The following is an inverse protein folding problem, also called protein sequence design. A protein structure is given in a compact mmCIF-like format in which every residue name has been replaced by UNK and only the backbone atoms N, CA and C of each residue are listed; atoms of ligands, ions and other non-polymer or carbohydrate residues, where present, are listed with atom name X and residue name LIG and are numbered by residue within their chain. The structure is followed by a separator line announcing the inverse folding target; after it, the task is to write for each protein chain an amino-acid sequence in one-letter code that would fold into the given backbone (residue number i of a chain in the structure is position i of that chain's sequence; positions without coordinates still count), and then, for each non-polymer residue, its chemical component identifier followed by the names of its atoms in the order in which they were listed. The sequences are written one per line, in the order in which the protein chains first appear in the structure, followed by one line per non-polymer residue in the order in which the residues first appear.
data_IF_823026008195
#
_entry.id   IF_823026008195
#
_cell.length_a   1.000
_cell.length_b   1.000
_cell.length_c   1.000
_cell.angle_alpha   90.00
_cell.angle_beta   90.00
_cell.angle_gamma   90.00
#
_symmetry.space_group_name_H-M   'P 1'
#
loop_
_entity.id
_entity.type
_entity.pdbx_description
1 polymer ?
#
# COMPACT_ATOMS: atom_id res chain seq x y z
N UNK A 1 2.76 -39.50 3.16
CA UNK A 1 1.99 -38.31 2.80
C UNK A 1 0.61 -38.57 2.20
N UNK A 2 -0.01 -39.45 1.94
CA UNK A 2 -1.06 -39.86 1.14
C UNK A 2 -1.53 -40.06 2.90
N UNK A 3 -1.24 -40.61 3.94
CA UNK A 3 -1.95 -40.75 5.26
C UNK A 3 -1.93 -39.30 5.80
N UNK A 4 -1.40 -38.49 5.73
CA UNK A 4 -1.33 -36.91 6.18
C UNK A 4 -2.96 -36.45 5.66
N UNK A 5 -2.82 -36.75 4.37
CA UNK A 5 -3.96 -35.87 3.11
C UNK A 5 -5.04 -36.71 3.45
N UNK A 6 -5.42 -38.52 3.61
CA UNK A 6 -6.47 -38.63 4.42
C UNK A 6 -7.06 -38.54 5.51
N UNK A 7 -6.09 -38.51 6.95
CA UNK A 7 -6.50 -38.12 7.99
C UNK A 7 -7.11 -36.48 8.15
N UNK A 8 -6.47 -35.68 7.52
CA UNK A 8 -6.82 -34.15 7.23
C UNK A 8 -7.93 -34.25 6.62
N UNK A 9 -8.35 -35.25 5.78
CA UNK A 9 -10.09 -34.83 5.14
C UNK A 9 -10.73 -35.37 5.63
N UNK A 10 -10.80 -36.41 6.67
CA UNK A 10 -11.52 -36.87 7.58
C UNK A 10 -11.97 -35.81 8.43
N UNK A 11 -11.01 -34.87 9.17
CA UNK A 11 -11.41 -33.90 9.94
C UNK A 11 -11.87 -32.60 9.18
N UNK A 12 -11.47 -32.52 8.24
CA UNK A 12 -12.29 -30.82 7.88
C UNK A 12 -12.83 -31.33 6.59
N UNK A 13 -13.13 -32.23 6.01
CA UNK A 13 -13.81 -32.73 4.90
C UNK A 13 -13.33 -31.94 3.41
N UNK A 14 -14.18 -32.00 2.51
CA UNK A 14 -13.89 -31.51 1.43
C UNK A 14 -13.47 -30.13 1.04
N UNK A 15 -13.70 -29.15 1.95
CA UNK A 15 -13.02 -28.13 2.39
C UNK A 15 -11.71 -28.02 3.27
N UNK A 16 -11.12 -28.98 2.25
CA UNK A 16 -9.42 -28.74 2.65
C UNK A 16 -8.49 -28.99 1.76
N UNK A 17 -7.03 -28.72 1.60
CA UNK A 17 -6.06 -28.66 1.12
C UNK A 17 -6.09 -29.65 -0.33
N UNK A 18 -5.37 -29.02 -1.00
CA UNK A 18 -5.41 -30.58 -2.06
C UNK A 18 -4.51 -31.49 -2.08
N UNK A 19 -3.89 -32.66 -2.23
CA UNK A 19 -2.78 -33.28 -2.35
C UNK A 19 -1.14 -32.58 -2.50
N UNK A 20 -2.22 -31.65 -3.91
CA UNK A 20 -0.71 -31.00 -3.83
C UNK A 20 0.15 -30.17 -2.80
N UNK A 21 -0.93 -29.15 -2.71
CA UNK A 21 -0.47 -28.35 -1.36
C UNK A 21 -0.28 -29.23 -0.09
N UNK A 22 -0.77 -30.36 0.67
CA UNK A 22 -0.43 -30.90 1.37
C UNK A 22 1.06 -31.39 1.37
N UNK A 23 1.57 -31.78 -0.05
CA UNK A 23 2.60 -32.29 0.08
C UNK A 23 3.50 -30.99 -0.43
N UNK A 24 3.56 -29.96 -0.68
CA UNK A 24 4.15 -28.58 -0.32
C UNK A 24 4.80 -28.03 0.73
N UNK A 25 3.48 -28.10 1.64
CA UNK A 25 4.08 -28.38 2.85
C UNK A 25 4.62 -28.78 3.72
N UNK A 26 4.19 -29.97 3.56
CA UNK A 26 5.41 -31.23 4.01
C UNK A 26 6.74 -31.07 3.47
N UNK A 27 6.92 -30.62 2.09
CA UNK A 27 8.43 -30.55 1.93
C UNK A 27 9.07 -29.06 2.77
N UNK A 28 8.36 -28.26 2.98
CA UNK A 28 8.72 -26.72 3.33
C UNK A 28 9.05 -27.34 5.02
N UNK A 29 7.98 -28.19 5.68
CA UNK A 29 8.31 -28.50 6.62
C UNK A 29 10.40 -29.45 7.21
N UNK A 30 10.02 -30.47 6.00
CA UNK A 30 11.04 -31.23 6.01
C UNK A 30 12.45 -30.37 5.25
N UNK A 31 12.22 -28.96 4.66
CA UNK A 31 13.44 -28.35 4.58
C UNK A 31 13.38 -27.28 5.50
N UNK A 32 13.05 -27.37 7.12
CA UNK A 32 13.02 -26.41 8.02
C UNK A 32 12.07 -25.44 8.28
N UNK A 33 11.68 -24.85 7.21
CA UNK A 33 10.66 -23.92 7.36
C UNK A 33 9.54 -24.18 8.42
N UNK A 34 9.64 -23.53 9.25
CA UNK A 34 8.68 -23.49 10.59
C UNK A 34 7.16 -22.67 10.31
N UNK A 35 7.73 -21.47 9.50
CA UNK A 35 6.78 -20.29 9.51
C UNK A 35 5.77 -21.12 8.72
N UNK A 36 4.80 -20.79 9.22
CA UNK A 36 2.92 -21.52 8.53
C UNK A 36 2.37 -19.72 7.97
N UNK A 37 3.09 -18.72 8.09
CA UNK A 37 2.85 -17.09 7.11
C UNK A 37 2.74 -17.15 6.42
N UNK A 38 2.57 -16.96 5.56
CA UNK A 38 2.75 -16.28 3.93
C UNK A 38 3.86 -15.58 3.72
N UNK A 39 4.62 -16.19 2.83
CA UNK A 39 5.86 -15.26 2.28
C UNK A 39 5.76 -14.44 1.94
N UNK A 40 6.48 -13.17 1.74
CA UNK A 40 6.17 -11.76 1.30
C UNK A 40 6.14 -11.96 0.01
N UNK A 41 4.49 -12.37 -0.59
CA UNK A 41 4.18 -12.17 -2.09
C UNK A 41 4.92 -11.16 -2.99
N UNK A 42 5.62 -11.19 -4.15
CA UNK A 42 5.48 -10.09 -4.87
C UNK A 42 3.98 -8.86 -5.32
N UNK A 43 3.47 -8.56 -4.06
CA UNK A 43 2.55 -7.61 -4.84
C UNK A 43 2.55 -7.45 -6.38
N UNK A 44 1.71 -6.44 -7.02
CA UNK A 44 1.88 -5.54 -8.13
C UNK A 44 2.92 -4.30 -7.41
N UNK A 45 4.30 -4.39 -7.32
CA UNK A 45 4.75 -3.36 -7.23
C UNK A 45 4.46 -2.15 -7.77
N UNK A 46 4.23 -1.50 -6.86
CA UNK A 46 3.44 0.00 -7.71
C UNK A 46 4.64 1.11 -8.40
N UNK A 47 4.45 0.40 -9.65
CA UNK A 47 5.36 0.87 -10.91
C UNK A 47 5.69 2.39 -11.13
N UNK A 48 4.88 3.16 -9.99
CA UNK A 48 4.82 4.72 -10.16
C UNK A 48 5.91 5.30 -9.16
N UNK A 49 6.15 4.48 -7.86
CA UNK A 49 6.54 5.43 -6.96
C UNK A 49 8.53 5.38 -7.08
N UNK A 50 8.37 5.99 -8.06
CA UNK A 50 10.28 6.25 -8.31
C UNK A 50 10.40 7.26 -7.57
N UNK A 51 12.07 7.77 -7.61
CA UNK A 51 12.61 9.19 -6.23
C UNK A 51 11.98 9.98 -7.37
N UNK A 52 12.32 10.17 -8.68
CA UNK A 52 11.74 11.06 -9.79
C UNK A 52 9.98 11.72 -9.24
N UNK A 53 9.36 10.41 -9.56
CA UNK A 53 7.64 10.84 -9.01
C UNK A 53 7.47 11.43 -7.78
N UNK A 54 8.04 11.07 -6.66
CA UNK A 54 8.23 11.40 -5.23
C UNK A 54 8.58 12.83 -4.91
N UNK A 55 9.78 13.37 -6.05
CA UNK A 55 10.50 14.72 -6.17
C UNK A 55 9.81 15.82 -6.82
N UNK A 56 8.64 14.91 -7.68
CA UNK A 56 7.54 16.10 -8.61
C UNK A 56 6.14 15.90 -8.13
N UNK A 57 5.91 14.96 -7.08
CA UNK A 57 4.98 15.25 -6.39
C UNK A 57 5.29 15.86 -4.73
N UNK A 58 6.28 16.00 -4.77
CA UNK A 58 6.88 16.96 -3.80
C UNK A 58 6.79 18.44 -3.76
N UNK A 59 7.27 18.66 -4.92
CA UNK A 59 7.30 20.14 -5.52
C UNK A 59 6.02 20.62 -5.91
N UNK A 60 4.90 20.20 -6.14
CA UNK A 60 3.63 20.60 -6.71
C UNK A 60 3.60 20.70 -5.23
N UNK A 61 3.39 19.87 -3.75
CA UNK A 61 2.64 20.09 -2.77
C UNK A 61 3.34 21.52 -2.06
N UNK A 62 4.22 21.55 -2.63
CA UNK A 62 5.58 23.03 -1.39
C UNK A 62 5.01 24.14 -2.48
N UNK A 63 5.03 24.14 -3.77
CA UNK A 63 4.27 25.00 -4.56
C UNK A 63 2.78 25.42 -3.67
N UNK A 64 2.09 24.68 -3.78
CA UNK A 64 0.78 24.58 -3.24
C UNK A 64 0.14 24.32 -2.72
N UNK A 65 -0.04 24.43 -1.23
CA UNK A 65 -0.27 23.24 0.13
C UNK A 65 -1.90 22.83 -0.32
N UNK A 66 -2.62 23.06 -0.88
CA UNK A 66 -4.08 23.40 -1.08
C UNK A 66 -4.55 22.43 -2.50
N UNK A 67 -3.33 21.81 -3.33
CA UNK A 67 -3.48 20.93 -4.70
C UNK A 67 -4.03 19.73 -4.05
N UNK A 68 -4.92 18.98 -5.09
CA UNK A 68 -5.61 17.59 -4.72
C UNK A 68 -5.30 17.07 -5.08
N UNK A 69 -5.05 15.99 -4.77
CA UNK A 69 -4.63 13.96 -5.55
C UNK A 69 -5.19 13.90 -6.59
N UNK A 70 -5.96 14.39 -7.12
CA UNK A 70 -6.73 14.56 -8.51
C UNK A 70 -6.02 15.22 -9.92
N UNK A 71 -5.31 16.48 -9.14
CA UNK A 71 -4.74 17.68 -10.01
C UNK A 71 -3.56 17.03 -9.97
N UNK A 72 -2.65 16.86 -9.01
CA UNK A 72 -1.39 15.89 -9.41
C UNK A 72 -1.07 14.63 -9.80
N UNK A 73 -2.40 14.11 -9.67
CA UNK A 73 -2.17 12.91 -11.10
C UNK A 73 -2.47 13.16 -12.25
N UNK A 74 -3.53 13.94 -12.51
CA UNK A 74 -3.29 14.71 -13.81
C UNK A 74 -2.22 15.71 -14.04
N UNK A 75 -1.64 15.72 -13.62
CA UNK A 75 -0.45 16.71 -13.64
C UNK A 75 0.53 15.71 -13.99
N UNK A 76 0.90 15.10 -13.27
CA UNK A 76 2.11 13.75 -13.51
C UNK A 76 1.55 12.63 -14.20
N UNK A 77 0.32 12.78 -15.07
CA UNK A 77 -0.10 11.63 -15.83
C UNK A 77 -0.41 10.35 -15.27
N UNK A 78 -0.32 10.33 -13.87
CA UNK A 78 -0.70 8.77 -13.39
C UNK A 78 -2.06 9.01 -12.68
N UNK A 79 -2.33 7.34 -12.36
CA UNK A 79 -3.25 7.33 -11.60
C UNK A 79 -3.51 7.94 -10.03
N UNK A 80 -4.35 8.37 -9.59
CA UNK A 80 -4.97 8.57 -8.29
C UNK A 80 -4.56 7.53 -7.37
N UNK A 81 -5.04 6.29 -7.84
CA UNK A 81 -4.67 5.49 -6.25
C UNK A 81 -2.85 5.69 -6.16
N UNK A 82 -2.12 5.97 -7.19
CA UNK A 82 -0.60 5.99 -7.01
C UNK A 82 -0.26 7.34 -6.39
N UNK A 83 -0.99 8.20 -6.93
CA UNK A 83 -1.08 9.79 -6.51
C UNK A 83 -0.94 9.77 -4.85
N UNK A 84 -2.54 9.10 -4.54
CA UNK A 84 -2.22 9.30 -2.96
C UNK A 84 -1.26 8.21 -2.57
N UNK A 85 -1.07 7.35 -2.48
CA UNK A 85 0.27 6.54 -2.24
C UNK A 85 1.54 7.18 -2.34
N UNK A 86 1.69 7.72 -3.24
CA UNK A 86 2.94 9.00 -2.67
C UNK A 86 2.88 9.59 -2.00
N UNK A 87 1.42 10.31 -1.81
CA UNK A 87 1.34 11.07 -0.83
C UNK A 87 1.51 10.74 0.46
N UNK A 88 0.89 9.79 0.66
CA UNK A 88 0.83 9.40 1.99
C UNK A 88 1.48 8.60 2.29
N UNK A 89 2.25 7.48 1.73
CA UNK A 89 3.33 6.49 2.06
C UNK A 89 4.62 6.39 1.99
N UNK A 90 4.63 7.64 0.47
CA UNK A 90 5.73 7.96 0.27
C UNK A 90 6.46 9.10 1.02
N UNK A 91 5.30 10.10 0.57
CA UNK A 91 5.86 11.25 1.42
C UNK A 91 5.70 11.42 3.13
N UNK A 92 4.76 10.68 3.02
CA UNK A 92 4.13 11.24 4.67
C UNK A 92 3.32 12.42 5.20
N UNK A 93 2.81 12.97 3.69
CA UNK A 93 2.33 14.12 3.87
C UNK A 93 0.66 13.84 4.43
N UNK A 94 -0.23 14.63 4.94
CA UNK A 94 -1.51 14.53 5.82
C UNK A 94 -2.00 15.74 5.33
N UNK A 95 -3.31 15.89 4.82
CA UNK A 95 -4.49 16.64 4.42
C UNK A 95 -4.64 17.26 5.68
N UNK A 96 -4.60 18.24 5.90
CA UNK A 96 -4.68 19.34 7.12
C UNK A 96 -5.89 20.14 6.65
N UNK A 97 -6.96 20.73 7.34
CA UNK A 97 -8.01 21.38 6.88
C UNK A 97 -7.41 22.71 7.33
N UNK A 98 -7.93 24.00 6.89
CA UNK A 98 -6.96 24.95 7.46
C UNK A 98 -8.30 25.72 8.36
N UNK A 99 -7.51 26.09 9.19
CA UNK A 99 -8.46 27.09 10.46
C UNK A 99 -9.26 28.13 9.57
N UNK A 100 -10.26 28.36 10.06
CA UNK A 100 -11.22 29.48 9.76
C UNK A 100 -10.97 30.74 10.54
N UNK A 101 -10.66 31.94 10.00
CA UNK A 101 -10.27 32.97 10.37
C UNK A 101 -11.33 33.72 9.89
N UNK A 102 -12.14 34.68 11.11
CA UNK A 102 -13.36 35.37 10.76
C UNK A 102 -13.18 37.08 9.77
N UNK A 103 -11.56 37.43 10.08
CA UNK A 103 -11.50 38.34 9.19
C UNK A 103 -9.79 38.08 8.31
N UNK A 104 -10.14 39.19 7.25
CA UNK A 104 -8.99 39.05 6.42
C UNK A 104 -8.09 40.48 6.90
N UNK A 105 -7.30 40.31 7.31
CA UNK A 105 -6.37 41.59 7.67
C UNK A 105 -5.39 42.02 6.37
N UNK A 106 -5.46 43.60 6.43
CA UNK A 106 -5.25 44.57 5.80
C UNK A 106 -3.71 44.40 6.06
N UNK A 107 -3.25 45.18 4.94
CA UNK A 107 -1.46 45.01 5.34
C UNK A 107 -1.11 46.08 6.35
N UNK A 108 -1.71 47.27 6.74
CA UNK A 108 -1.97 48.27 7.73
C UNK A 108 -1.70 46.87 9.00
N UNK A 109 -2.50 45.73 9.53
CA UNK A 109 -2.71 45.32 10.54
C UNK A 109 -2.22 44.40 10.98
N UNK A 110 -1.51 43.84 9.71
CA UNK A 110 -0.40 42.89 9.91
C UNK A 110 0.54 44.00 10.66
N UNK A 111 1.05 43.38 11.77
CA UNK A 111 1.74 44.15 12.64
C UNK A 111 3.74 43.07 12.75
#
# INVERSE_FOLDING_TARGET
MTEVHQQTKVQYGDVFLSQQQVYEWSMKFRNGVTSVADAPHPGHAHTVVTPESNAAVEALVMENCRVSVDEIAKLLNMNHGSAHHVIHDGLQFHKVSARWVPWQLTPELKR
#
